data_IF_123146724841
#
_entry.id   IF_123146724841
#
_cell.length_a   1.000
_cell.length_b   1.000
_cell.length_c   1.000
_cell.angle_alpha   90.00
_cell.angle_beta   90.00
_cell.angle_gamma   90.00
#
_symmetry.space_group_name_H-M   'P 1'
#
loop_
_entity.id
_entity.type
_entity.pdbx_description
1 polymer ?
#
# COMPACT_ATOMS: atom_id res chain seq x y z
N UNK A 1 30.20 10.34 -2.67
CA UNK A 1 29.36 11.59 -1.67
C UNK A 1 28.00 11.30 -1.61
N UNK A 2 27.82 11.85 0.03
CA UNK A 2 26.52 10.91 0.41
C UNK A 2 25.36 11.84 1.18
N UNK A 3 24.09 11.70 1.20
CA UNK A 3 22.97 12.24 1.86
C UNK A 3 22.14 11.55 2.62
N UNK A 4 21.77 12.45 2.92
CA UNK A 4 20.24 11.18 3.97
C UNK A 4 19.22 11.90 3.88
N UNK A 5 18.99 12.96 3.50
CA UNK A 5 17.32 14.14 3.55
C UNK A 5 16.59 14.06 4.84
N UNK A 6 15.84 14.50 4.84
CA UNK A 6 14.56 14.81 6.00
C UNK A 6 13.43 13.83 5.81
N UNK A 7 13.05 12.78 6.34
CA UNK A 7 12.16 12.08 6.83
C UNK A 7 11.67 11.72 8.22
N UNK A 8 10.91 10.63 8.33
CA UNK A 8 10.34 10.02 9.79
C UNK A 8 11.82 9.02 10.24
N UNK A 9 12.30 8.41 9.20
CA UNK A 9 13.39 7.59 9.54
C UNK A 9 14.93 7.63 9.28
N UNK A 10 15.02 9.20 8.78
CA UNK A 10 16.52 9.72 8.24
C UNK A 10 16.78 10.49 9.49
N UNK A 11 17.69 9.57 10.31
CA UNK A 11 18.45 10.42 11.89
C UNK A 11 19.64 10.69 11.86
N UNK A 12 20.74 10.25 10.64
CA UNK A 12 22.08 10.91 10.81
C UNK A 12 22.58 9.69 9.76
N UNK A 13 23.77 10.05 9.34
CA UNK A 13 24.41 9.52 8.52
C UNK A 13 24.23 8.26 8.32
N UNK A 14 24.61 7.35 9.17
CA UNK A 14 23.95 5.85 9.00
C UNK A 14 22.67 5.51 8.35
N UNK A 15 21.82 6.43 8.30
CA UNK A 15 20.54 5.93 7.64
C UNK A 15 20.76 6.49 5.98
N UNK A 16 21.86 6.82 5.54
CA UNK A 16 22.15 7.45 4.11
C UNK A 16 22.70 7.32 3.27
N UNK A 17 21.98 7.44 1.94
CA UNK A 17 22.94 6.80 1.00
C UNK A 17 24.26 7.42 -0.05
N UNK A 18 25.04 6.56 -0.22
CA UNK A 18 26.24 7.13 -0.97
C UNK A 18 26.73 6.84 -2.43
N UNK A 19 27.03 7.66 -2.86
CA UNK A 19 27.73 7.26 -4.53
C UNK A 19 28.99 6.28 -4.46
N UNK A 20 28.99 5.35 -5.24
CA UNK A 20 30.09 4.75 -5.61
C UNK A 20 30.58 5.29 -6.73
N UNK A 21 31.58 6.34 -7.23
CA UNK A 21 32.33 6.76 -7.87
C UNK A 21 31.46 7.69 -8.97
N UNK A 22 30.87 8.75 -8.08
CA UNK A 22 29.91 9.46 -8.00
C UNK A 22 28.73 9.57 -9.06
N UNK A 23 28.04 7.59 -8.77
CA UNK A 23 27.03 7.37 -10.00
C UNK A 23 26.28 6.40 -8.12
N UNK A 24 24.91 6.82 -8.49
CA UNK A 24 23.80 6.34 -7.27
C UNK A 24 23.05 5.25 -8.04
N UNK A 25 22.65 4.48 -7.53
CA UNK A 25 21.82 3.31 -8.61
C UNK A 25 20.50 3.84 -7.94
N UNK A 26 19.24 3.47 -8.47
CA UNK A 26 18.06 3.61 -7.67
C UNK A 26 16.85 3.54 -8.76
N UNK A 27 15.22 3.22 -8.55
CA UNK A 27 14.35 3.49 -9.57
C UNK A 27 13.65 4.80 -9.54
N UNK A 28 13.05 4.81 -10.95
CA UNK A 28 12.38 5.98 -11.13
C UNK A 28 10.57 5.86 -11.46
N UNK A 29 9.93 5.79 -10.38
CA UNK A 29 8.99 5.78 -10.70
C UNK A 29 7.99 7.31 -11.11
N UNK A 30 7.00 6.62 -12.13
CA UNK A 30 6.15 8.00 -12.82
C UNK A 30 4.91 8.82 -12.18
N UNK A 31 5.09 9.82 -11.79
CA UNK A 31 3.73 10.59 -11.54
C UNK A 31 2.78 10.18 -12.29
N UNK A 32 1.38 10.55 -11.49
CA UNK A 32 0.31 10.43 -11.96
C UNK A 32 0.00 11.60 -12.31
N UNK A 33 -0.64 11.29 -13.73
CA UNK A 33 -1.06 13.07 -14.20
C UNK A 33 -2.07 13.85 -13.11
N UNK A 34 -1.56 15.19 -13.04
CA UNK A 34 -2.21 15.80 -11.80
C UNK A 34 -3.89 16.00 -11.72
N UNK A 35 -4.55 16.05 -12.63
CA UNK A 35 -6.09 15.65 -13.09
C UNK A 35 -6.53 14.30 -12.22
N UNK A 36 -5.79 13.50 -12.56
CA UNK A 36 -6.23 12.14 -11.74
C UNK A 36 -6.07 12.17 -10.29
N UNK A 37 -7.22 12.23 -9.47
CA UNK A 37 -7.45 12.81 -7.89
C UNK A 37 -7.47 10.82 -7.25
N UNK A 38 -6.90 10.91 -6.64
CA UNK A 38 -6.87 9.35 -5.85
C UNK A 38 -7.73 9.77 -4.34
N UNK A 39 -8.47 9.13 -4.11
CA UNK A 39 -8.98 8.04 -2.67
C UNK A 39 -8.22 7.21 -2.03
N UNK A 40 -8.01 7.70 -0.70
CA UNK A 40 -6.95 6.50 0.09
C UNK A 40 -8.33 6.25 0.93
N UNK A 41 -8.23 4.79 1.08
CA UNK A 41 -8.49 3.76 1.60
C UNK A 41 -7.57 2.96 2.67
N UNK A 42 -8.95 2.58 3.66
CA UNK A 42 -7.97 1.77 4.54
C UNK A 42 -8.07 0.50 4.52
N UNK A 43 -7.08 -0.71 3.91
CA UNK A 43 -7.26 -1.96 3.91
C UNK A 43 -7.99 -3.13 4.73
N UNK A 44 -9.10 -3.87 4.40
CA UNK A 44 -9.78 -4.50 5.15
C UNK A 44 -8.86 -5.78 6.14
N UNK A 45 -7.88 -6.10 5.43
CA UNK A 45 -6.77 -6.86 6.19
C UNK A 45 -5.74 -5.98 6.46
N UNK A 46 -5.64 -4.64 6.59
CA UNK A 46 -4.48 -4.17 7.42
C UNK A 46 -4.15 -4.90 8.58
N UNK A 47 -2.69 -5.07 8.89
CA UNK A 47 -1.98 -5.34 9.84
C UNK A 47 -2.24 -4.14 11.50
N UNK A 48 -2.01 -4.61 12.56
CA UNK A 48 -2.16 -3.12 13.27
C UNK A 48 -1.34 -2.48 13.51
N UNK A 49 0.41 -3.03 13.32
CA UNK A 49 1.82 -2.21 13.35
C UNK A 49 1.81 -2.04 14.95
N UNK A 50 1.33 -2.83 15.78
CA UNK A 50 1.65 -3.06 17.10
C UNK A 50 1.94 -4.29 17.87
N UNK A 51 3.18 -4.41 18.72
CA UNK A 51 3.36 -5.23 19.21
C UNK A 51 2.16 -6.36 20.19
N UNK A 52 1.69 -7.15 20.36
CA UNK A 52 0.99 -8.10 20.89
C UNK A 52 -0.60 -7.89 20.58
N UNK A 53 -0.63 -7.44 19.12
CA UNK A 53 -2.02 -6.79 19.17
C UNK A 53 -2.18 -7.15 17.83
N UNK A 54 -3.15 -8.53 17.42
CA UNK A 54 -3.59 -9.51 16.45
C UNK A 54 -4.76 -8.11 16.08
N UNK A 55 -4.63 -8.46 14.66
CA UNK A 55 -5.69 -7.98 13.38
C UNK A 55 -7.10 -9.00 13.88
N UNK A 56 -8.36 -8.22 13.48
CA UNK A 56 -9.53 -8.73 13.85
C UNK A 56 -9.42 -10.39 12.98
N UNK A 57 -8.85 -9.72 11.23
CA UNK A 57 -9.05 -11.10 10.02
C UNK A 57 -7.81 -12.34 10.76
N UNK A 58 -7.04 -12.07 11.66
CA UNK A 58 -6.10 -13.18 12.20
C UNK A 58 -7.13 -13.87 13.03
N UNK A 59 -8.02 -13.67 13.20
CA UNK A 59 -9.00 -14.32 14.50
C UNK A 59 -10.22 -14.79 14.28
N UNK A 60 -10.48 -14.15 13.55
CA UNK A 60 -12.07 -14.17 12.97
C UNK A 60 -12.14 -15.05 11.87
N UNK A 61 -12.20 -16.39 11.46
CA UNK A 61 -12.47 -17.18 10.18
C UNK A 61 -13.58 -16.49 8.93
N UNK A 62 -14.45 -15.85 9.43
CA UNK A 62 -15.40 -15.85 9.23
C UNK A 62 -16.01 -13.77 8.80
N UNK A 63 -14.48 -13.47 8.78
CA UNK A 63 -14.24 -11.88 8.87
C UNK A 63 -14.77 -11.46 7.20
N UNK A 64 -14.13 -11.79 6.30
CA UNK A 64 -14.95 -11.60 4.78
C UNK A 64 -15.98 -11.55 5.13
N UNK A 65 -17.34 -12.34 5.63
CA UNK A 65 -18.51 -12.30 5.71
C UNK A 65 -18.93 -10.84 6.39
N UNK A 66 -18.21 -10.59 6.82
CA UNK A 66 -18.38 -8.78 7.57
C UNK A 66 -18.31 -8.18 6.86
N UNK A 67 -17.38 -7.95 5.96
CA UNK A 67 -16.62 -7.41 5.06
C UNK A 67 -17.66 -6.89 3.69
N UNK A 68 -18.63 -8.25 3.44
CA UNK A 68 -19.17 -8.49 2.64
C UNK A 68 -20.87 -7.36 2.70
N UNK A 69 -20.56 -6.74 3.91
CA UNK A 69 -22.08 -6.04 4.61
C UNK A 69 -22.11 -4.65 4.36
N UNK A 70 -20.62 -3.87 3.74
CA UNK A 70 -20.18 -2.85 3.98
C UNK A 70 -20.46 -2.78 2.53
N UNK A 71 -21.28 -1.35 1.83
CA UNK A 71 -21.39 -0.69 0.69
C UNK A 71 -20.30 -1.27 -0.37
N UNK A 72 -19.23 -0.86 0.08
CA UNK A 72 -18.01 -0.78 -0.44
C UNK A 72 -17.59 -1.72 -1.50
N UNK A 73 -17.71 -3.00 -0.38
CA UNK A 73 -17.34 -3.86 -0.95
C UNK A 73 -18.16 -5.34 -1.20
N UNK A 74 -19.10 -5.06 -0.99
CA UNK A 74 -20.48 -5.81 -1.29
C UNK A 74 -21.22 -5.74 -2.87
N UNK A 75 -21.07 -4.39 -3.52
CA UNK A 75 -21.61 -4.63 -5.09
C UNK A 75 -19.94 -4.05 -5.46
N UNK A 76 -19.95 -3.61 -7.19
CA UNK A 76 -19.10 -3.46 -7.68
C UNK A 76 -17.55 -4.27 -7.48
N UNK A 77 -16.39 -3.93 -8.04
CA UNK A 77 -15.33 -5.05 -8.63
C UNK A 77 -14.65 -4.67 -7.22
N UNK A 78 -14.84 -3.70 -6.48
CA UNK A 78 -13.95 -3.30 -5.30
C UNK A 78 -13.12 -4.77 -4.72
N UNK A 79 -14.70 -5.66 -3.90
CA UNK A 79 -13.59 -6.99 -3.34
C UNK A 79 -12.32 -7.94 -4.48
N UNK A 80 -12.97 -8.44 -5.59
CA UNK A 80 -12.18 -8.75 -6.37
C UNK A 80 -11.03 -8.19 -6.79
N UNK A 81 -11.17 -6.46 -6.44
CA UNK A 81 -9.64 -6.24 -7.16
C UNK A 81 -8.64 -5.83 -6.08
N UNK A 82 -9.14 -6.19 -4.76
CA UNK A 82 -8.61 -6.15 -3.53
C UNK A 82 -7.93 -7.68 -3.22
N UNK A 83 -8.76 -8.49 -4.29
CA UNK A 83 -8.08 -10.48 -4.14
C UNK A 83 -6.85 -9.97 -5.03
N UNK A 84 -7.29 -9.36 -5.91
CA UNK A 84 -5.94 -9.52 -7.53
C UNK A 84 -4.82 -8.76 -6.43
N UNK A 85 -5.42 -7.75 -5.91
CA UNK A 85 -3.73 -6.83 -5.40
C UNK A 85 -3.05 -8.24 -4.43
N UNK A 86 -4.12 -8.58 -3.20
CA UNK A 86 -3.66 -9.44 -2.40
C UNK A 86 -2.61 -10.32 -2.51
N UNK A 87 -2.92 -11.57 -4.16
CA UNK A 87 -2.40 -12.28 -5.04
C UNK A 87 -1.06 -11.79 -5.63
N UNK A 88 -0.88 -10.07 -6.01
CA UNK A 88 -0.13 -9.53 -6.36
C UNK A 88 0.85 -9.36 -4.95
N UNK A 89 0.38 -8.92 -3.77
CA UNK A 89 1.27 -8.61 -3.00
C UNK A 89 1.98 -10.07 -2.30
N UNK A 90 1.23 -10.88 -2.33
CA UNK A 90 1.54 -12.00 -1.97
C UNK A 90 3.06 -13.00 -2.89
N UNK A 91 2.91 -12.47 -4.41
CA UNK A 91 4.25 -13.02 -5.16
C UNK A 91 5.19 -12.06 -5.17
N UNK A 92 4.85 -10.64 -4.64
CA UNK A 92 6.57 -10.23 -4.43
C UNK A 92 6.69 -10.10 -2.86
N UNK A 93 6.30 -10.92 -2.03
CA UNK A 93 6.22 -10.55 -0.28
C UNK A 93 5.70 -9.21 -0.24
N UNK A 94 5.43 -8.53 -0.57
CA UNK A 94 4.83 -7.19 0.26
C UNK A 94 3.77 -7.55 1.08
N UNK A 95 3.96 -7.60 2.70
CA UNK A 95 3.30 -7.65 3.97
C UNK A 95 2.72 -5.94 4.27
N UNK A 96 3.52 -5.08 3.69
CA UNK A 96 2.94 -4.15 4.20
C UNK A 96 1.81 -2.52 3.15
N UNK A 97 1.02 -3.59 2.58
CA UNK A 97 -0.30 -2.72 1.92
C UNK A 97 -1.24 -2.53 2.68
N UNK A 98 -1.13 -1.91 3.58
CA UNK A 98 -2.04 -0.81 5.07
C UNK A 98 -3.16 0.08 4.42
N UNK A 99 -2.87 0.75 3.44
CA UNK A 99 -4.30 1.30 2.48
C UNK A 99 -3.68 0.70 0.83
N UNK A 100 -4.82 1.45 0.21
CA UNK A 100 -4.97 1.28 -1.26
C UNK A 100 -5.55 2.42 -1.78
N UNK A 101 -5.46 3.14 -2.92
CA UNK A 101 -5.81 3.99 -3.34
C UNK A 101 -7.37 3.89 -4.86
N UNK A 102 -7.91 4.12 -5.21
CA UNK A 102 -8.78 4.49 -5.98
C UNK A 102 -8.65 5.94 -6.43
N UNK A 103 -9.37 5.86 -7.74
CA UNK A 103 -9.40 7.40 -8.77
C UNK A 103 -11.00 8.07 -7.94
N UNK A 104 -10.64 9.27 -7.80
CA UNK A 104 -12.03 10.35 -7.25
C UNK A 104 -12.61 9.97 -8.70
N UNK A 105 -14.35 9.83 -8.12
CA UNK A 105 -15.17 9.49 -9.21
C UNK A 105 -15.10 8.62 -10.30
N UNK A 106 -14.31 7.75 -10.14
CA UNK A 106 -14.08 6.61 -10.82
C UNK A 106 -14.82 5.39 -9.87
N UNK A 107 -15.84 5.27 -9.37
CA UNK A 107 -16.26 4.51 -8.67
C UNK A 107 -15.95 2.55 -8.86
N UNK A 108 -15.66 2.06 -9.87
CA UNK A 108 -15.67 0.97 -10.88
C UNK A 108 -14.43 0.90 -10.84
N UNK A 109 -13.59 1.43 -11.16
CA UNK A 109 -12.18 1.76 -11.31
C UNK A 109 -11.11 0.76 -10.26
N UNK A 110 -10.31 0.14 -11.27
CA UNK A 110 -9.28 -0.66 -10.76
C UNK A 110 -8.98 0.09 -9.11
N UNK A 111 -8.14 -0.97 -8.44
CA UNK A 111 -7.27 -0.31 -7.47
C UNK A 111 -5.58 -0.07 -8.04
N UNK A 112 -5.00 1.01 -7.65
CA UNK A 112 -3.91 1.92 -8.00
C UNK A 112 -2.78 1.07 -6.88
N UNK A 113 -2.06 0.25 -7.92
CA UNK A 113 -0.61 -0.44 -7.29
C UNK A 113 0.02 0.59 -6.76
N UNK A 114 0.32 1.30 -6.69
CA UNK A 114 1.12 2.22 -5.71
C UNK A 114 2.30 1.62 -4.62
N UNK A 115 3.66 2.54 -4.82
CA UNK A 115 4.43 1.81 -3.52
C UNK A 115 5.09 0.66 -2.81
N UNK A 116 5.39 0.01 -3.59
CA UNK A 116 5.73 -1.69 -3.43
C UNK A 116 7.21 -1.85 -3.30
N UNK A 117 7.41 -0.54 -2.89
CA UNK A 117 9.33 -0.74 -2.24
C UNK A 117 9.61 -1.28 -0.96
#
# INVERSE_FOLDING_TARGET
SCFYGRCLYCKGPDDGVCATNGVLEGTLVLWLPHHFKMILHKHPWSRTYRDNRQAKWETDKNYCAAIKTNSLYNTGPRLLDIIDTCVFDYLIGNADRHHYETFENYDDSMLLILDNG
#
